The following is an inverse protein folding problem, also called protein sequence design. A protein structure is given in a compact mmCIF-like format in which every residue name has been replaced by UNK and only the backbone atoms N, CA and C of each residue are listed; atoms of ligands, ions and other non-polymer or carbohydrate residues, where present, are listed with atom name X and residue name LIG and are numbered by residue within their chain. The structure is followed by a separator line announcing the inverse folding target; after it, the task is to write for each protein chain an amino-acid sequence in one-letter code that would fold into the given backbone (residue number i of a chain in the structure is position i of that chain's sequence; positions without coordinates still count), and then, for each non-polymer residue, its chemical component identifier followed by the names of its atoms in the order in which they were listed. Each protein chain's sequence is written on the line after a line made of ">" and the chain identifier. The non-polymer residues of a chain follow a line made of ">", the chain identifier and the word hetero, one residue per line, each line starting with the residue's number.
data_IF_993333709077
#
_entry.id   IF_993333709077
#
_cell.length_a   1.000
_cell.length_b   1.000
_cell.length_c   1.000
_cell.angle_alpha   90.00
_cell.angle_beta   90.00
_cell.angle_gamma   90.00
#
_symmetry.space_group_name_H-M   'P 1'
#
loop_
_entity.id
_entity.type
_entity.pdbx_description
1 polymer ?
#
# COMPACT_ATOMS: atom_id res chain seq x y z
N UNK A 1 25.00 12.82 -26.37
CA UNK A 1 23.39 13.52 -26.32
C UNK A 1 22.49 11.77 -26.82
N UNK A 2 22.93 10.43 -26.78
CA UNK A 2 22.40 9.51 -26.78
C UNK A 2 22.28 8.88 -25.31
N UNK A 3 23.47 8.74 -24.48
CA UNK A 3 23.60 8.47 -23.44
C UNK A 3 22.55 8.77 -22.15
N UNK A 4 22.47 9.83 -22.02
CA UNK A 4 21.44 10.37 -20.86
C UNK A 4 19.67 10.11 -21.31
N UNK A 5 19.73 10.21 -22.75
CA UNK A 5 17.95 10.10 -22.94
C UNK A 5 17.30 8.40 -23.07
N UNK A 6 18.66 7.75 -23.26
CA UNK A 6 18.43 6.08 -23.12
C UNK A 6 18.10 6.04 -21.28
N UNK A 7 19.04 6.59 -20.61
CA UNK A 7 19.13 6.37 -19.18
C UNK A 7 18.11 6.46 -18.89
N UNK A 8 17.17 7.90 -19.37
CA UNK A 8 15.84 8.63 -18.64
C UNK A 8 14.83 7.40 -19.25
N UNK A 9 14.66 6.98 -20.16
CA UNK A 9 14.08 5.58 -21.08
C UNK A 9 13.36 4.69 -19.87
N UNK A 10 15.01 4.29 -19.85
CA UNK A 10 15.18 2.86 -18.69
C UNK A 10 14.65 2.91 -17.71
N UNK A 11 15.10 4.55 -17.07
CA UNK A 11 14.36 4.65 -15.29
C UNK A 11 12.78 4.92 -15.44
N UNK A 12 12.37 5.18 -16.78
CA UNK A 12 10.98 5.28 -16.84
C UNK A 12 10.60 4.33 -16.38
N UNK A 13 11.03 3.04 -17.52
CA UNK A 13 10.04 1.86 -17.95
C UNK A 13 10.28 1.16 -16.68
N UNK A 14 11.27 1.23 -15.76
CA UNK A 14 11.75 0.58 -14.53
C UNK A 14 10.70 1.34 -13.34
N UNK A 15 10.04 2.57 -13.48
CA UNK A 15 9.25 3.05 -12.51
C UNK A 15 7.68 2.54 -12.93
N UNK A 16 7.75 2.50 -14.19
CA UNK A 16 6.33 2.21 -14.74
C UNK A 16 5.77 0.44 -13.94
N UNK A 17 6.54 -0.89 -14.66
CA UNK A 17 6.59 -1.97 -13.84
C UNK A 17 6.31 -1.84 -12.55
N UNK A 18 7.33 -0.72 -11.73
CA UNK A 18 7.36 -1.17 -10.39
C UNK A 18 5.67 -1.12 -9.66
N UNK A 19 5.33 0.45 -10.28
CA UNK A 19 3.99 1.01 -10.63
C UNK A 19 2.60 0.24 -10.60
N UNK A 20 3.08 -0.52 -11.57
CA UNK A 20 1.96 -1.73 -12.43
C UNK A 20 2.02 -2.81 -11.13
N UNK A 21 2.75 -3.12 -11.33
CA UNK A 21 3.28 -4.68 -9.79
C UNK A 21 2.63 -3.89 -8.48
N UNK A 22 2.87 -2.61 -8.06
CA UNK A 22 2.03 -2.05 -6.63
C UNK A 22 0.12 -1.57 -6.79
N UNK A 23 0.37 -1.52 -8.39
CA UNK A 23 -1.15 -1.09 -8.63
C UNK A 23 -2.04 -2.97 -8.50
N UNK A 24 -1.91 -4.08 -8.51
CA UNK A 24 -2.05 -5.20 -8.90
C UNK A 24 -1.93 -6.00 -7.34
N UNK A 25 -1.11 -5.30 -6.60
CA UNK A 25 -1.28 -5.66 -5.03
C UNK A 25 -2.14 -5.12 -4.48
N UNK A 26 -2.21 -3.59 -4.47
CA UNK A 26 -3.51 -3.04 -3.92
C UNK A 26 -4.54 -3.78 -4.26
N UNK A 27 -5.03 -4.11 -5.66
CA UNK A 27 -6.29 -4.31 -5.67
C UNK A 27 -6.50 -5.74 -5.63
N UNK A 28 -5.69 -6.59 -5.57
CA UNK A 28 -5.77 -7.89 -4.38
C UNK A 28 -6.03 -7.81 -2.75
N UNK A 29 -5.27 -6.73 -2.53
CA UNK A 29 -5.69 -6.08 -1.41
C UNK A 29 -6.63 -5.73 -0.78
N UNK A 30 -7.72 -4.68 -1.65
CA UNK A 30 -8.80 -4.19 -1.21
C UNK A 30 -9.94 -5.55 -1.47
N UNK A 31 -9.48 -6.31 -2.77
CA UNK A 31 -10.33 -7.66 -2.63
C UNK A 31 -10.20 -8.18 -1.28
N UNK A 32 -9.15 -8.66 -0.65
CA UNK A 32 -9.45 -9.44 0.43
C UNK A 32 -9.81 -8.57 1.49
N UNK A 33 -9.74 -7.18 1.70
CA UNK A 33 -9.93 -6.49 2.49
C UNK A 33 -11.49 -6.30 2.64
N UNK A 34 -11.89 -5.83 1.48
CA UNK A 34 -13.37 -6.39 1.34
C UNK A 34 -14.33 -7.47 2.08
N UNK A 35 -13.66 -8.68 1.73
CA UNK A 35 -13.74 -10.37 2.32
C UNK A 35 -13.70 -10.17 3.57
N UNK A 36 -12.74 -9.71 4.45
CA UNK A 36 -12.31 -9.93 5.83
C UNK A 36 -12.97 -8.95 6.48
N UNK A 37 -13.82 -7.64 5.85
CA UNK A 37 -14.29 -7.00 6.59
C UNK A 37 -16.16 -6.87 6.71
N UNK A 38 -16.47 -8.02 6.26
CA UNK A 38 -17.65 -8.26 5.61
C UNK A 38 -18.56 -7.56 4.97
N UNK A 39 -18.13 -6.76 4.07
CA UNK A 39 -18.21 -5.73 2.98
C UNK A 39 -19.08 -6.86 2.57
N UNK A 40 -20.81 -6.48 1.99
CA UNK A 40 -21.75 -7.10 0.85
C UNK A 40 -20.72 -7.62 -0.34
N UNK A 41 -20.93 -8.55 -1.27
CA UNK A 41 -21.71 -9.74 -0.34
C UNK A 41 -21.43 -10.63 0.57
N UNK A 42 -20.47 -10.14 1.57
CA UNK A 42 -19.84 -11.33 2.62
C UNK A 42 -20.66 -11.06 3.79
N UNK A 43 -21.71 -9.97 4.24
CA UNK A 43 -21.94 -9.42 5.78
C UNK A 43 -22.03 -10.25 6.46
N UNK A 44 -22.35 -11.98 6.24
CA UNK A 44 -22.85 -12.75 7.14
C UNK A 44 -21.91 -13.48 7.62
N UNK A 45 -20.54 -13.55 7.05
CA UNK A 45 -19.54 -14.71 7.07
C UNK A 45 -18.65 -14.04 7.68
N UNK A 46 -17.67 -14.89 8.71
CA UNK A 46 -16.77 -14.67 9.92
C UNK A 46 -15.68 -14.82 8.77
N UNK A 47 -14.93 -14.31 8.91
CA UNK A 47 -13.26 -14.37 7.83
C UNK A 47 -12.80 -16.18 8.69
N UNK A 48 -12.12 -17.14 8.01
CA UNK A 48 -11.81 -17.92 8.13
C UNK A 48 -10.36 -17.04 8.62
N UNK A 49 -9.30 -18.01 9.80
CA UNK A 49 -8.22 -17.87 9.77
C UNK A 49 -7.30 -18.22 8.53
N UNK A 50 -7.15 -18.49 7.52
CA UNK A 50 -6.97 -19.12 5.95
C UNK A 50 -6.98 -17.64 5.65
N UNK A 51 -8.60 -16.90 5.05
CA UNK A 51 -8.41 -15.45 5.02
C UNK A 51 -7.76 -14.57 5.29
N UNK A 52 -7.55 -14.80 6.62
CA UNK A 52 -6.92 -13.61 7.48
C UNK A 52 -5.37 -13.43 7.26
N UNK A 53 -5.45 -14.92 7.24
CA UNK A 53 -3.69 -14.88 6.78
C UNK A 53 -3.28 -14.46 5.36
N UNK A 54 -4.13 -14.79 4.48
CA UNK A 54 -4.08 -14.43 2.98
C UNK A 54 -4.07 -13.08 3.11
N UNK A 55 -5.02 -12.27 3.99
CA UNK A 55 -5.19 -10.99 3.76
C UNK A 55 -4.05 -9.96 4.48
N UNK A 56 -3.52 -10.25 5.46
CA UNK A 56 -2.31 -9.78 6.02
C UNK A 56 -0.91 -10.28 5.38
N UNK A 57 -0.97 -11.21 4.34
CA UNK A 57 0.41 -11.17 4.18
C UNK A 57 0.50 -10.20 2.40
N UNK A 58 -0.70 -10.47 1.59
CA UNK A 58 -1.11 -9.36 0.48
C UNK A 58 -1.13 -8.10 1.42
N UNK A 59 -0.96 -7.63 2.83
CA UNK A 59 -1.21 -5.96 3.12
C UNK A 59 0.28 -5.64 3.22
N UNK A 60 0.87 -6.47 3.90
CA UNK A 60 2.79 -6.57 4.00
C UNK A 60 3.67 -6.44 2.79
N UNK A 61 2.76 -7.46 1.61
CA UNK A 61 3.45 -7.34 0.47
C UNK A 61 3.28 -5.72 -0.56
N UNK A 62 1.64 -5.70 -0.71
CA UNK A 62 1.81 -3.67 -0.58
C UNK A 62 2.09 -3.03 0.14
N UNK A 63 2.16 -2.86 1.04
CA UNK A 63 3.04 -1.97 2.19
C UNK A 63 4.36 -1.91 1.70
N UNK A 64 4.74 -3.18 1.14
CA UNK A 64 6.71 -3.10 0.94
C UNK A 64 6.65 -2.58 -0.57
N UNK A 65 5.82 -2.78 -1.29
CA UNK A 65 5.72 -2.33 -2.76
C UNK A 65 5.66 -0.78 -2.77
N UNK A 66 5.11 -0.01 -1.87
CA UNK A 66 5.48 0.95 -1.87
C UNK A 66 6.63 1.83 -1.57
N UNK A 67 7.48 1.65 -0.29
CA UNK A 67 8.57 1.39 -0.10
C UNK A 67 9.53 1.31 -1.04
N UNK A 68 9.81 -0.12 -1.13
CA UNK A 68 10.78 -0.39 -2.35
C UNK A 68 10.79 0.07 -3.82
N UNK A 69 9.64 1.05 -3.94
CA UNK A 69 9.16 1.20 -5.26
C UNK A 69 8.89 2.92 -5.54
N UNK A 70 7.92 3.36 -4.68
CA UNK A 70 7.63 4.94 -4.94
C UNK A 70 8.95 5.65 -3.97
N UNK A 71 8.49 5.34 -2.90
CA UNK A 71 9.37 5.52 -1.86
C UNK A 71 10.81 6.11 -1.75
N UNK A 72 11.21 5.12 -2.06
CA UNK A 72 12.94 4.71 -2.19
C UNK A 72 13.03 5.48 -3.04
N UNK A 73 12.82 5.84 -4.20
CA UNK A 73 13.70 6.24 -5.38
C UNK A 73 13.30 8.31 -5.04
N UNK A 74 12.28 8.76 -3.93
CA UNK A 74 12.34 10.24 -3.62
C UNK A 74 13.25 10.31 -2.62
N UNK A 75 13.56 9.02 -1.16
CA UNK A 75 14.43 9.39 -0.62
C UNK A 75 15.99 9.42 -0.72
N UNK A 76 16.61 8.38 -1.80
CA UNK A 76 17.66 8.19 -2.32
C UNK A 76 17.86 9.74 -2.83
N UNK A 77 17.50 10.96 -2.88
CA UNK A 77 17.22 12.04 -3.73
C UNK A 77 17.43 12.10 -5.35
N UNK A 78 16.87 11.04 -5.70
CA UNK A 78 17.49 10.77 -7.45
C UNK A 78 16.35 11.32 -7.68
N UNK A 79 15.33 12.08 -7.41
CA UNK A 79 14.13 12.94 -7.87
C UNK A 79 14.35 14.55 -8.00
N UNK A 80 14.24 15.23 -9.17
CA UNK A 80 14.74 16.35 -9.01
C UNK A 80 13.70 17.12 -9.08
N UNK A 81 12.23 16.72 -9.22
CA UNK A 81 11.22 17.23 -9.37
C UNK A 81 10.85 18.27 -7.85
N UNK A 82 11.21 19.22 -7.92
CA UNK A 82 10.48 20.23 -6.57
C UNK A 82 9.30 19.96 -6.16
N UNK A 83 8.44 19.33 -7.01
CA UNK A 83 6.94 19.47 -6.67
C UNK A 83 6.60 17.59 -6.14
N UNK A 84 7.04 16.94 -6.43
CA UNK A 84 7.15 15.87 -5.45
C UNK A 84 7.92 15.53 -5.02
N UNK A 85 9.01 16.20 -4.61
CA UNK A 85 9.50 16.13 -3.50
C UNK A 85 9.05 16.61 -2.15
N UNK A 86 8.56 17.96 -2.49
CA UNK A 86 7.20 18.28 -1.36
C UNK A 86 6.29 17.51 -1.38
N UNK A 87 5.44 16.92 -2.31
CA UNK A 87 4.63 15.90 -1.82
C UNK A 87 4.69 14.58 -1.20
N UNK A 88 6.34 14.17 -1.62
CA UNK A 88 6.80 13.28 -0.37
C UNK A 88 6.80 13.89 1.18
N UNK A 89 7.34 14.48 1.29
CA UNK A 89 7.44 15.42 2.54
C UNK A 89 5.78 15.59 3.76
N UNK A 90 4.91 15.54 2.88
CA UNK A 90 3.24 15.68 2.93
C UNK A 90 3.25 14.55 3.73
N UNK A 91 3.26 13.02 2.46
CA UNK A 91 3.09 11.95 2.40
C UNK A 91 4.01 10.82 3.56
N UNK A 92 5.07 11.14 3.52
CA UNK A 92 5.95 10.20 4.39
C UNK A 92 5.61 10.03 6.27
N UNK A 93 5.18 11.09 6.96
CA UNK A 93 4.21 10.90 7.31
C UNK A 93 2.96 10.07 7.70
N UNK A 94 1.91 10.02 6.88
CA UNK A 94 0.87 9.07 6.79
C UNK A 94 0.98 7.91 6.38
N UNK A 95 2.39 7.26 5.24
CA UNK A 95 3.08 6.47 5.22
C UNK A 95 3.86 5.37 6.14
N UNK A 96 3.87 5.99 6.92
CA UNK A 96 4.76 5.53 8.47
C UNK A 96 3.31 5.46 9.18
N UNK A 97 2.25 6.02 9.45
CA UNK A 97 0.99 5.56 10.23
C UNK A 97 0.60 4.62 9.63
N UNK A 98 0.42 4.38 8.17
CA UNK A 98 -0.29 2.91 8.19
C UNK A 98 0.63 2.18 7.86
N UNK A 99 1.74 2.02 7.71
CA UNK A 99 2.79 1.30 7.72
C UNK A 99 2.99 0.25 9.15
N UNK A 100 2.97 1.19 10.30
CA UNK A 100 3.28 0.85 11.55
C UNK A 100 1.70 0.30 12.09
N UNK A 101 0.46 0.85 11.39
CA UNK A 101 -0.84 0.15 11.61
C UNK A 101 -1.13 -1.01 11.13
N UNK A 102 -0.57 -1.76 9.74
CA UNK A 102 -0.39 -2.95 8.59
C UNK A 102 0.51 -4.18 9.61
N UNK A 103 1.78 -3.26 10.38
CA UNK A 103 2.66 -4.20 10.53
C UNK A 103 1.88 -4.63 12.23
N UNK A 104 1.23 -3.61 13.13
CA UNK A 104 0.70 -4.37 14.12
C UNK A 104 -0.59 -4.77 13.72
N UNK A 105 -0.81 -4.94 12.56
CA UNK A 105 -2.39 -5.50 12.30
C UNK A 105 -1.72 -6.95 12.02
N UNK A 106 -0.55 -7.53 11.68
CA UNK A 106 0.19 -8.57 11.07
C UNK A 106 0.57 -9.24 12.27
N UNK A 107 0.97 -8.59 12.77
CA UNK A 107 1.59 -9.33 14.34
C UNK A 107 0.20 -9.88 15.41
N UNK A 108 -0.67 -9.19 15.40
CA UNK A 108 -2.24 -9.41 15.93
C UNK A 108 -2.58 -10.65 15.29
N UNK A 109 -2.57 -11.00 13.64
CA UNK A 109 -2.93 -12.10 13.50
C UNK A 109 -2.38 -13.72 13.26
N UNK A 110 -0.81 -12.71 13.12
CA UNK A 110 0.04 -13.92 13.95
C UNK A 110 0.03 -14.66 15.39
N UNK A 111 -0.95 -13.25 15.55
CA UNK A 111 -0.31 -14.31 17.56
C UNK A 111 -1.65 -15.07 17.63
N UNK A 112 -2.84 -14.50 16.92
CA UNK A 112 -4.34 -15.27 17.17
C UNK A 112 -4.37 -16.64 16.89
N UNK A 113 -3.77 -17.40 17.74
CA UNK A 113 -4.10 -19.19 18.31
C UNK A 113 -5.63 -19.71 18.05
N UNK A 114 -6.32 -18.94 17.44
CA UNK A 114 -8.30 -19.37 16.76
C UNK A 114 -8.66 -18.59 18.79
N UNK A 115 -8.39 -18.02 19.05
CA UNK A 115 -9.49 -17.43 20.37
C UNK A 115 -9.60 -15.96 19.68
N UNK A 116 -10.87 -16.04 19.24
CA UNK A 116 -12.25 -15.37 19.12
C UNK A 116 -11.86 -14.10 19.62
N UNK A 117 -11.55 -13.40 18.95
CA UNK A 117 -11.22 -11.82 19.14
C UNK A 117 -11.53 -10.65 18.40
N UNK A 118 -12.81 -11.17 17.83
CA UNK A 118 -13.70 -11.08 16.65
C UNK A 118 -14.48 -8.88 17.04
N UNK A 119 -14.58 -8.54 18.24
CA UNK A 119 -14.78 -7.66 19.08
C UNK A 119 -13.27 -6.67 18.85
N UNK A 120 -12.27 -6.74 18.65
CA UNK A 120 -10.90 -6.56 18.22
C UNK A 120 -11.00 -6.19 16.79
N UNK A 121 -11.07 -7.41 16.06
CA UNK A 121 -10.74 -7.59 14.38
C UNK A 121 -11.63 -6.22 13.41
N UNK A 122 -13.05 -6.19 14.27
CA UNK A 122 -14.06 -4.96 13.29
C UNK A 122 -13.04 -4.00 13.47
N UNK A 123 -12.51 -3.49 14.83
CA UNK A 123 -12.08 -2.15 15.06
C UNK A 123 -10.29 -1.70 14.40
N UNK A 124 -10.17 -2.86 14.45
CA UNK A 124 -8.79 -3.01 13.97
C UNK A 124 -9.21 -2.75 12.12
N UNK A 125 -9.72 -3.74 11.56
CA UNK A 125 -10.14 -3.25 10.28
C UNK A 125 -10.78 -2.10 9.66
N UNK A 126 -11.56 -1.64 10.68
CA UNK A 126 -12.35 -0.15 10.55
C UNK A 126 -10.69 1.24 10.32
N UNK A 127 -9.83 0.76 11.88
CA UNK A 127 -8.85 1.87 11.82
C UNK A 127 -7.75 1.24 10.31
N UNK A 128 -7.41 0.25 10.05
CA UNK A 128 -6.90 0.08 8.73
C UNK A 128 -7.52 0.30 7.58
N UNK A 129 -8.38 0.13 7.73
CA UNK A 129 -9.46 0.71 5.96
C UNK A 129 -9.71 2.38 5.33
N UNK A 130 -9.36 2.95 6.94
CA UNK A 130 -9.34 4.68 7.27
C UNK A 130 -8.20 4.90 6.76
N UNK A 131 -7.14 4.33 7.51
CA UNK A 131 -5.76 4.64 6.72
C UNK A 131 -5.09 4.59 5.22
N UNK A 132 -5.66 2.82 5.26
CA UNK A 132 -5.55 2.61 3.35
C UNK A 132 -6.10 3.59 2.28
N UNK A 133 -6.97 4.05 2.69
CA UNK A 133 -7.90 5.00 1.94
C UNK A 133 -7.09 6.34 1.75
N UNK A 134 -6.48 6.74 2.68
CA UNK A 134 -5.79 8.15 2.77
C UNK A 134 -4.32 7.34 2.38
N UNK A 135 -3.72 6.49 2.63
CA UNK A 135 -2.52 6.43 1.87
C UNK A 135 -2.59 5.82 0.10
N UNK A 136 -3.85 5.30 -0.26
CA UNK A 136 -4.14 5.10 -1.55
C UNK A 136 -4.36 6.52 -2.34
N UNK A 137 -5.34 7.68 -1.77
CA UNK A 137 -5.20 9.05 -1.99
C UNK A 137 -3.64 9.72 -2.66
N UNK A 138 -3.17 9.31 -1.89
CA UNK A 138 -1.67 10.12 -0.83
C UNK A 138 -1.12 9.46 -2.89
N UNK A 139 -0.97 7.90 -2.37
CA UNK A 139 0.20 7.23 -3.30
C UNK A 139 -0.52 7.35 -5.03
N UNK A 140 -1.72 7.67 -4.97
CA UNK A 140 -2.60 8.25 -6.45
C UNK A 140 -1.92 9.37 -7.31
N UNK A 141 -1.94 10.41 -6.17
CA UNK A 141 -1.25 12.05 -6.77
C UNK A 141 0.30 11.76 -6.77
N UNK A 142 1.10 11.16 -6.03
CA UNK A 142 2.32 10.80 -6.67
C UNK A 142 2.95 9.84 -7.70
N UNK A 143 1.75 8.97 -7.98
CA UNK A 143 1.95 8.51 -9.53
C UNK A 143 1.40 8.72 -10.16
N UNK A 144 0.49 10.12 -10.27
CA UNK A 144 0.11 11.10 -11.83
C UNK A 144 1.36 11.91 -11.75
N UNK A 145 1.75 12.21 -10.48
CA UNK A 145 3.66 13.47 -10.57
C UNK A 145 4.15 12.72 -11.32
N UNK A 146 4.49 11.43 -10.65
CA UNK A 146 5.81 10.79 -11.20
C UNK A 146 5.56 10.39 -12.84
N UNK A 147 4.49 9.79 -13.64
CA UNK A 147 3.98 9.79 -14.89
C UNK A 147 3.80 10.73 -15.20
N UNK A 148 3.44 11.68 -14.96
CA UNK A 148 3.21 12.95 -15.94
C UNK A 148 1.59 12.60 -16.32
N UNK A 149 1.32 14.23 -16.19
CA UNK A 149 -0.39 13.55 -16.92
C UNK A 149 -0.85 13.61 -18.08
N UNK A 150 -0.83 12.60 -18.62
CA UNK A 150 -1.55 12.17 -19.89
C UNK A 150 -2.18 13.45 -20.82
#
# INVERSE_FOLDING_TARGET
>A
MSSEAQEQRDRRSGTRTLIDKMLIERQRMLVLFERVAGVEPYADETPTDELLKEFSEILVDYIASGHFGLYERISEGKERRRGIVKLAEELYPRIANTTQIAVEFNDVMEKANGDGNSGNLTNMLSKLGEELAVRIELEDQLISEMIGHA
#
